data_IF_259168058097
#
_entry.id   IF_259168058097
#
_cell.length_a   1.000
_cell.length_b   1.000
_cell.length_c   1.000
_cell.angle_alpha   90.00
_cell.angle_beta   90.00
_cell.angle_gamma   90.00
#
_symmetry.space_group_name_H-M   'P 1'
#
loop_
_entity.id
_entity.type
_entity.pdbx_description
1 polymer ?
#
# COMPACT_ATOMS: atom_id res chain seq x y z
N UNK A 1 -10.74 -13.50 0.31
CA UNK A 1 -10.93 -12.44 0.90
C UNK A 1 -11.90 -11.68 0.45
N UNK A 2 -12.94 -10.93 0.17
CA UNK A 2 -13.68 -10.40 -0.56
C UNK A 2 -13.16 -8.97 -0.68
N UNK A 3 -12.88 -7.84 -1.81
CA UNK A 3 -12.48 -6.79 -1.50
C UNK A 3 -13.42 -5.46 -1.23
N UNK A 4 -14.54 -6.18 -0.88
CA UNK A 4 -15.52 -4.82 -0.25
C UNK A 4 -15.41 -5.06 1.26
N UNK A 5 -14.52 -5.77 1.72
CA UNK A 5 -14.50 -5.95 3.44
C UNK A 5 -13.74 -4.72 4.25
N UNK A 6 -12.65 -3.96 2.98
CA UNK A 6 -11.51 -3.43 3.05
C UNK A 6 -12.11 -1.93 2.62
N UNK A 7 -11.52 -0.90 3.71
CA UNK A 7 -11.70 0.57 3.13
C UNK A 7 -10.93 1.00 3.36
N UNK A 8 -9.73 1.79 2.48
CA UNK A 8 -8.69 2.40 2.36
C UNK A 8 -8.86 3.89 2.80
N UNK A 9 -7.54 4.70 3.85
CA UNK A 9 -8.29 5.80 4.31
C UNK A 9 -6.71 6.88 4.16
N UNK A 10 -6.45 7.57 3.02
CA UNK A 10 -5.44 8.19 3.24
C UNK A 10 -5.14 9.53 4.25
N UNK A 11 -4.09 9.73 5.09
CA UNK A 11 -3.81 10.84 5.87
C UNK A 11 -2.78 11.65 6.02
N UNK A 12 -2.75 12.60 6.39
CA UNK A 12 -1.36 13.44 6.09
C UNK A 12 -0.72 13.58 5.08
N UNK A 13 -1.81 14.28 4.10
CA UNK A 13 -0.97 14.70 2.85
C UNK A 13 -0.56 15.55 2.80
N UNK A 14 -0.91 16.93 3.39
CA UNK A 14 -0.71 18.19 3.36
C UNK A 14 0.08 18.34 4.35
N UNK A 15 -0.01 17.94 5.39
CA UNK A 15 0.85 17.96 6.82
C UNK A 15 2.44 17.60 6.96
N UNK A 16 3.02 18.26 7.89
CA UNK A 16 4.57 17.62 8.12
C UNK A 16 4.72 16.14 8.29
N UNK A 17 3.60 15.73 8.98
CA UNK A 17 3.99 14.37 9.28
C UNK A 17 3.89 13.50 8.31
N UNK A 18 4.32 11.87 8.62
CA UNK A 18 4.34 11.46 7.44
C UNK A 18 3.08 10.69 6.73
N UNK A 19 3.28 10.93 5.30
CA UNK A 19 1.47 10.02 4.77
C UNK A 19 1.21 9.16 5.52
N UNK A 20 -0.02 8.39 5.66
CA UNK A 20 0.07 7.39 6.35
C UNK A 20 -1.52 6.74 5.57
N UNK A 21 -1.53 5.32 4.86
CA UNK A 21 -2.21 4.95 3.96
C UNK A 21 -3.00 3.82 5.00
N UNK A 22 -4.11 3.91 5.74
CA UNK A 22 -5.00 3.18 6.97
C UNK A 22 -6.31 2.63 6.15
N UNK A 23 -5.72 0.85 6.20
CA UNK A 23 -6.79 -0.09 5.48
C UNK A 23 -7.10 -0.60 6.83
N UNK A 24 -8.71 -0.40 6.79
CA UNK A 24 -9.56 -1.12 7.78
C UNK A 24 -10.58 -2.28 6.97
N UNK A 25 -10.42 -3.52 7.80
CA UNK A 25 -10.90 -4.95 7.66
C UNK A 25 -12.46 -4.72 8.37
N UNK A 26 -13.74 -5.11 7.47
CA UNK A 26 -14.97 -5.64 8.16
C UNK A 26 -14.92 -6.61 7.54
N UNK A 27 -14.58 -8.14 8.24
CA UNK A 27 -15.04 -9.28 7.86
C UNK A 27 -13.96 -10.50 9.12
N UNK A 28 -14.34 -11.20 8.37
CA UNK A 28 -13.16 -13.03 9.35
C UNK A 28 -12.06 -12.31 9.58
N UNK A 29 -11.95 -11.71 10.82
CA UNK A 29 -10.54 -11.15 10.99
C UNK A 29 -9.63 -12.87 11.48
N UNK A 30 -9.92 -13.98 11.56
CA UNK A 30 -8.83 -14.97 11.92
C UNK A 30 -8.13 -15.34 10.44
N UNK A 31 -8.36 -14.88 9.53
CA UNK A 31 -7.73 -15.33 7.71
C UNK A 31 -6.99 -14.01 7.78
N UNK A 32 -7.17 -13.16 8.10
CA UNK A 32 -6.16 -11.91 7.59
C UNK A 32 -5.48 -11.86 8.56
N UNK A 33 -5.35 -12.36 9.97
CA UNK A 33 -4.12 -12.70 11.09
C UNK A 33 -3.08 -13.52 10.55
N UNK A 34 -3.90 -14.79 9.99
CA UNK A 34 -3.18 -15.53 9.59
C UNK A 34 -1.60 -15.21 8.29
N UNK A 35 -2.75 -14.43 7.18
CA UNK A 35 -2.07 -14.14 6.14
C UNK A 35 -0.88 -12.39 6.89
N UNK A 36 -1.26 -11.99 7.66
CA UNK A 36 -0.03 -11.06 8.33
C UNK A 36 0.63 -11.69 9.33
N UNK A 37 0.93 -13.08 9.17
CA UNK A 37 2.08 -13.75 10.06
C UNK A 37 2.49 -14.56 9.45
N UNK A 38 4.21 -14.64 9.58
CA UNK A 38 4.96 -15.88 9.63
C UNK A 38 4.81 -16.77 9.84
N UNK A 39 5.71 -17.67 9.07
CA UNK A 39 5.52 -18.87 9.83
C UNK A 39 6.40 -19.18 11.75
N UNK A 40 6.81 -18.42 12.06
CA UNK A 40 6.92 -18.66 13.34
C UNK A 40 6.57 -17.50 13.84
N UNK A 41 4.96 -17.50 14.15
CA UNK A 41 4.07 -16.58 14.48
C UNK A 41 4.27 -15.43 14.90
N UNK A 42 5.21 -14.47 13.49
CA UNK A 42 4.84 -13.15 14.53
C UNK A 42 4.61 -12.41 13.26
N UNK A 43 4.14 -11.09 13.56
CA UNK A 43 3.74 -9.77 12.44
C UNK A 43 4.91 -10.23 11.42
N UNK A 44 4.67 -9.89 9.84
CA UNK A 44 5.44 -9.59 8.79
C UNK A 44 6.25 -8.12 9.27
N UNK A 45 7.25 -8.54 9.14
CA UNK A 45 8.12 -7.06 8.72
C UNK A 45 7.81 -6.24 7.52
N UNK A 46 8.53 -4.90 7.71
CA UNK A 46 8.35 -4.12 6.49
C UNK A 46 8.69 -4.96 4.95
N UNK A 47 10.53 -5.72 5.32
CA UNK A 47 10.91 -6.46 3.94
C UNK A 47 10.16 -7.69 3.67
N UNK A 48 9.21 -8.25 4.17
CA UNK A 48 8.06 -9.54 3.95
C UNK A 48 7.05 -8.98 3.48
N UNK A 49 6.80 -7.59 3.27
CA UNK A 49 5.52 -7.28 2.47
C UNK A 49 5.75 -6.41 1.41
N UNK A 50 5.33 -5.95 0.34
CA UNK A 50 5.09 -5.30 -1.37
C UNK A 50 3.80 -4.70 -1.41
N UNK A 51 3.91 -4.14 -1.10
CA UNK A 51 2.37 -2.80 -1.78
C UNK A 51 2.39 -2.00 -3.37
N UNK A 52 1.49 -2.76 -3.25
CA UNK A 52 1.46 -1.78 -4.92
C UNK A 52 -0.26 -1.93 -5.57
N UNK A 53 -0.01 -0.92 -6.40
CA UNK A 53 -1.82 -0.64 -6.95
C UNK A 53 -1.32 -0.55 -8.67
N UNK A 54 -2.56 -1.32 -9.27
CA UNK A 54 -3.40 -1.77 -10.78
C UNK A 54 -4.14 -0.55 -11.06
N UNK A 55 -3.94 -0.04 -11.87
CA UNK A 55 -5.00 0.94 -13.17
C UNK A 55 -6.26 -0.31 -13.81
N UNK A 56 -7.43 0.07 -13.72
CA UNK A 56 -8.16 -0.30 -14.19
C UNK A 56 -8.48 0.90 -15.67
N UNK A 57 -7.76 1.46 -15.64
CA UNK A 57 -8.14 2.32 -16.96
C UNK A 57 -7.29 3.70 -17.01
N UNK A 58 -7.61 4.51 -18.20
CA UNK A 58 -6.54 5.21 -18.40
C UNK A 58 -6.15 6.24 -17.55
N UNK A 59 -4.88 6.61 -17.04
CA UNK A 59 -4.97 7.57 -15.72
C UNK A 59 -5.70 9.46 -16.26
N UNK A 60 -6.11 9.26 -17.71
CA UNK A 60 -6.17 10.65 -17.11
C UNK A 60 -7.94 10.72 -17.65
N UNK A 61 -8.83 9.88 -17.49
CA UNK A 61 -9.97 9.35 -17.00
C UNK A 61 -10.22 8.90 -15.53
N UNK A 62 -9.51 9.12 -14.31
CA UNK A 62 -9.39 8.68 -13.43
C UNK A 62 -10.09 7.93 -13.24
N UNK A 63 -9.56 6.53 -13.45
CA UNK A 63 -10.17 5.23 -13.71
C UNK A 63 -9.70 4.47 -11.75
N UNK A 64 -10.74 3.96 -11.38
CA UNK A 64 -10.71 3.03 -10.05
C UNK A 64 -9.36 2.05 -10.44
N UNK A 65 -9.11 1.53 -9.17
CA UNK A 65 -7.70 0.01 -9.72
C UNK A 65 -7.98 -0.56 -8.33
N UNK A 66 -6.76 -1.37 -7.61
CA UNK A 66 -6.86 -1.77 -7.17
C UNK A 66 -5.28 -1.89 -6.23
N UNK A 67 -5.82 -1.85 -4.95
CA UNK A 67 -4.03 -1.87 -4.16
C UNK A 67 -3.99 -3.41 -3.20
N UNK A 68 -3.04 -3.93 -3.64
CA UNK A 68 -2.39 -5.10 -3.16
C UNK A 68 -1.22 -5.33 -2.48
N UNK A 69 -1.83 -5.95 -1.50
CA UNK A 69 -0.42 -5.98 -0.11
C UNK A 69 -0.25 -7.61 -0.35
N UNK A 70 1.08 -7.80 -0.64
CA UNK A 70 1.75 -9.15 -0.73
C UNK A 70 2.75 -9.88 -0.35
N UNK A 71 2.28 -10.97 0.12
CA UNK A 71 3.87 -11.43 1.26
C UNK A 71 4.70 -11.65 0.15
N UNK A 72 6.21 -11.19 0.10
CA UNK A 72 7.50 -11.23 -0.41
C UNK A 72 8.03 -12.62 -0.46
N UNK A 73 7.99 -13.21 0.30
CA UNK A 73 8.67 -14.65 1.02
C UNK A 73 7.72 -15.66 0.17
N UNK A 74 6.36 -15.62 0.62
CA UNK A 74 5.34 -17.11 -0.33
C UNK A 74 5.16 -16.44 -1.77
N UNK A 75 4.74 -14.71 -1.80
CA UNK A 75 4.26 -15.09 -3.17
C UNK A 75 2.70 -14.66 -3.23
N UNK A 76 1.99 -14.88 -2.08
CA UNK A 76 0.68 -15.14 -1.46
C UNK A 76 0.03 -13.63 -1.87
N UNK A 77 -1.30 -13.53 -1.47
CA UNK A 77 -1.80 -12.21 -1.37
C UNK A 77 -2.16 -11.89 -0.28
N UNK A 78 -1.59 -10.97 0.44
CA UNK A 78 -2.56 -10.84 1.90
C UNK A 78 -3.78 -10.30 1.97
N UNK A 79 -3.66 -9.28 1.49
CA UNK A 79 -5.15 -8.31 0.71
C UNK A 79 -4.99 -7.69 -0.55
N UNK A 80 -6.67 -7.01 -0.80
CA UNK A 80 -6.43 -6.66 -2.07
C UNK A 80 -8.13 -6.00 -1.98
N UNK A 81 -7.57 -4.94 -2.24
CA UNK A 81 -9.37 -3.29 -2.24
C UNK A 81 -9.75 -2.65 -3.47
N UNK A 82 -10.33 -2.47 -3.28
CA UNK A 82 -10.82 -1.07 -4.77
C UNK A 82 -9.95 0.08 -3.93
N UNK A 83 -9.55 0.91 -4.82
CA UNK A 83 -9.22 2.43 -4.22
C UNK A 83 -9.49 3.37 -5.76
N UNK A 84 -10.10 4.50 -5.86
CA UNK A 84 -9.76 5.42 -6.74
C UNK A 84 -8.21 5.73 -7.12
N UNK A 85 -8.02 5.62 -8.36
CA UNK A 85 -6.58 6.75 -8.58
C UNK A 85 -6.42 7.66 -8.45
N UNK A 86 -7.56 8.95 -7.93
CA UNK A 86 -7.08 9.81 -7.57
C UNK A 86 -6.51 10.34 -5.90
N UNK A 87 -7.20 8.93 -5.46
CA UNK A 87 -6.96 9.16 -4.04
C UNK A 87 -4.78 8.83 -3.63
N UNK A 88 -5.16 7.24 -4.95
CA UNK A 88 -3.76 6.69 -4.62
C UNK A 88 -2.84 7.56 -5.05
N UNK A 89 -2.72 8.39 -6.45
CA UNK A 89 -1.56 9.10 -7.27
C UNK A 89 -1.13 10.63 -6.10
N UNK A 90 -2.37 10.97 -5.51
CA UNK A 90 -2.50 12.11 -4.79
C UNK A 90 -1.38 11.50 -3.13
N UNK A 91 -1.46 10.71 -2.84
CA UNK A 91 -0.91 9.71 -2.06
C UNK A 91 0.86 9.75 -2.32
N UNK A 92 0.59 9.02 -2.85
CA UNK A 92 1.91 8.86 -3.46
C UNK A 92 3.12 10.01 -4.14
N UNK A 93 2.72 11.22 -4.42
CA UNK A 93 2.55 12.44 -4.55
C UNK A 93 3.16 12.55 -3.30
N UNK A 94 2.54 12.67 -1.93
CA UNK A 94 2.80 13.46 -1.07
C UNK A 94 3.84 12.89 -0.35
N UNK A 95 3.54 11.62 -0.71
CA UNK A 95 4.63 10.65 -0.11
C UNK A 95 6.38 11.10 -0.77
N UNK A 96 6.28 11.21 -1.72
CA UNK A 96 7.25 11.09 -2.79
C UNK A 96 7.99 12.77 -2.02
N UNK A 97 6.95 13.71 -1.80
CA UNK A 97 7.13 15.02 -1.35
C UNK A 97 8.34 14.79 -0.32
N UNK A 98 7.82 13.64 1.30
CA UNK A 98 7.89 13.86 2.30
C UNK A 98 9.65 13.08 2.40
N UNK A 99 9.51 12.33 1.93
CA UNK A 99 10.95 11.80 1.20
C UNK A 99 11.83 12.22 0.83
N UNK A 100 11.63 13.35 -0.23
CA UNK A 100 12.73 14.37 -0.84
C UNK A 100 13.01 15.13 -0.03
N UNK A 101 12.10 15.56 1.02
CA UNK A 101 12.61 16.94 2.04
C UNK A 101 12.91 16.64 3.03
N UNK A 102 13.10 15.21 3.32
CA UNK A 102 13.68 15.03 4.50
C UNK A 102 15.38 13.91 4.42
N UNK A 103 15.28 13.91 2.90
CA UNK A 103 16.13 12.52 2.63
C UNK A 103 15.90 11.26 3.34
N UNK A 104 14.97 10.62 3.33
CA UNK A 104 14.11 9.60 3.98
C UNK A 104 13.70 8.57 3.31
N UNK A 105 14.43 7.34 3.80
CA UNK A 105 14.02 6.20 2.99
C UNK A 105 12.98 5.80 2.70
N UNK A 106 12.18 5.82 3.97
CA UNK A 106 10.74 5.59 4.43
C UNK A 106 9.95 6.98 4.05
N UNK A 107 9.19 6.87 3.38
CA UNK A 107 8.54 7.93 2.42
C UNK A 107 6.77 7.56 2.91
N UNK A 108 6.50 6.50 3.34
CA UNK A 108 5.04 6.73 3.98
C UNK A 108 4.92 5.37 4.67
N UNK A 109 3.65 5.70 5.85
CA UNK A 109 3.06 4.77 6.99
C UNK A 109 1.96 4.22 5.99
N UNK A 110 1.77 2.42 6.44
CA UNK A 110 1.09 1.46 6.04
C UNK A 110 0.33 1.02 7.38
N UNK A 111 -0.99 1.30 7.59
CA UNK A 111 -1.93 0.33 8.86
C UNK A 111 -2.66 -0.90 8.16
N UNK A 112 -2.60 -1.40 9.13
CA UNK A 112 -3.90 -2.71 8.91
C UNK A 112 -4.72 -3.09 9.77
N UNK A 113 -5.91 -2.50 9.98
CA UNK A 113 -6.66 -2.64 11.43
C UNK A 113 -8.15 -3.73 10.75
N UNK A 114 -8.69 -4.06 11.63
CA UNK A 114 -9.66 -4.85 11.70
C UNK A 114 -10.66 -4.55 12.95
N UNK A 115 -11.79 -4.39 12.14
CA UNK A 115 -12.64 -3.13 13.61
C UNK A 115 -12.13 -2.52 14.64
N UNK A 116 -10.71 -1.88 14.04
CA UNK A 116 -10.48 -0.56 14.77
C UNK A 116 -9.44 -1.16 15.54
N UNK A 117 -8.88 -2.31 15.71
CA UNK A 117 -7.68 -2.81 16.63
C UNK A 117 -6.70 -3.02 15.05
N UNK A 118 -5.47 -2.45 15.90
CA UNK A 118 -4.49 -2.49 14.87
C UNK A 118 -3.41 -3.59 14.68
N UNK A 119 -3.60 -4.46 13.43
CA UNK A 119 -2.88 -5.45 13.13
C UNK A 119 -1.15 -5.32 13.03
N UNK A 120 -1.41 -4.02 12.15
CA UNK A 120 0.25 -4.53 11.49
C UNK A 120 0.41 -2.51 10.84
N UNK A 121 1.39 -2.40 11.11
CA UNK A 121 1.64 -0.89 10.88
C UNK A 121 3.52 -0.89 10.71
N UNK A 122 3.92 -0.21 9.47
CA UNK A 122 5.12 -0.48 8.95
C UNK A 122 5.04 1.20 7.93
N UNK A 123 6.76 1.53 8.22
CA UNK A 123 6.84 2.78 7.41
C UNK A 123 7.71 2.15 5.79
N UNK A 124 6.98 2.65 4.52
CA UNK A 124 7.51 1.54 3.37
C UNK A 124 8.05 2.67 2.55
N UNK A 125 9.12 2.58 1.96
CA UNK A 125 9.74 3.97 0.50
C UNK A 125 9.27 3.30 -0.73
N UNK A 126 8.47 1.81 -0.74
CA UNK A 126 8.40 1.55 -1.93
C UNK A 126 6.38 0.87 -2.33
N UNK A 127 6.39 1.29 -3.47
CA UNK A 127 4.53 0.93 -3.65
C UNK A 127 4.52 1.60 -5.43
N UNK A 128 4.49 0.16 -5.75
CA UNK A 128 4.68 -0.02 -7.38
C UNK A 128 3.37 0.48 -7.47
N UNK A 129 2.98 1.18 -9.08
CA UNK A 129 2.12 1.18 -9.61
C UNK A 129 2.23 0.96 -11.03
N UNK A 130 0.99 0.00 -11.44
CA UNK A 130 0.77 -0.83 -12.96
C UNK A 130 -0.47 0.18 -13.38
N UNK A 131 0.16 -0.29 -15.26
CA UNK A 131 -1.09 0.10 -15.63
C UNK A 131 -1.99 -1.08 -16.07
N UNK A 132 -2.90 -0.86 -17.05
CA UNK A 132 -4.09 -1.58 -17.62
C UNK A 132 -3.41 -2.69 -17.77
N UNK A 133 -2.66 -3.07 -18.44
CA UNK A 133 -1.95 -3.85 -19.51
C UNK A 133 -1.16 -4.64 -18.30
N UNK A 134 -0.84 -4.26 -16.93
CA UNK A 134 0.41 -4.72 -16.19
C UNK A 134 1.87 -4.11 -16.70
N UNK A 135 1.94 -3.39 -16.91
CA UNK A 135 3.35 -2.68 -17.15
C UNK A 135 3.82 -1.91 -16.00
N UNK A 136 4.99 -1.50 -15.57
CA UNK A 136 4.74 -0.93 -14.65
C UNK A 136 5.08 0.80 -15.12
N UNK A 137 4.40 1.83 -13.92
CA UNK A 137 4.21 3.08 -13.91
C UNK A 137 5.25 4.09 -13.64
N UNK A 138 6.51 4.03 -13.69
CA UNK A 138 7.94 4.15 -12.68
C UNK A 138 7.71 5.99 -12.50
N UNK A 139 6.93 6.91 -13.29
CA UNK A 139 6.68 7.99 -12.78
C UNK A 139 5.49 8.10 -11.34
N UNK A 140 4.38 7.48 -11.91
CA UNK A 140 4.01 7.43 -10.76
C UNK A 140 3.67 6.57 -9.29
N UNK A 141 5.36 5.81 -9.48
CA UNK A 141 5.50 5.05 -8.42
C UNK A 141 6.50 5.79 -7.55
N UNK A 142 6.74 5.08 -5.95
CA UNK A 142 7.99 5.01 -5.51
C UNK A 142 8.62 4.16 -5.41
N UNK A 143 9.66 4.45 -5.84
CA UNK A 143 11.22 3.37 -6.32
C UNK A 143 11.83 3.86 -5.15
N UNK A 144 12.83 3.32 -4.29
CA UNK A 144 13.98 3.89 -3.38
C UNK A 144 15.26 4.31 -4.71
N UNK A 145 16.29 5.60 -4.39
CA UNK A 145 16.87 5.87 -5.23
C UNK A 145 18.05 4.86 -5.45
N UNK A 146 18.56 4.52 -6.18
CA UNK A 146 19.65 3.43 -6.68
C UNK A 146 18.98 1.79 -7.15
N UNK A 147 17.73 1.87 -6.90
CA UNK A 147 17.01 0.95 -7.32
C UNK A 147 16.70 1.00 -8.78
N UNK A 148 17.16 -0.24 -10.00
CA UNK A 148 16.34 -0.29 -10.61
C UNK A 148 15.41 -1.64 -11.31
N UNK A 149 14.25 -1.35 -11.95
CA UNK A 149 13.29 -2.79 -11.91
C UNK A 149 13.06 -3.20 -13.43
#
# INVERSE_FOLDING_TARGET
MRRDYFTLEASNLDSPGIPTVSIDFEGPADELVDRLTDAEGEPLSPDEIDVAYRLQGAIAESPGGVVAVTNRVTGEFVLELNADSEDVLRFIDAAREYGSDRDEEHRYRIRVAVDGDQLLEEEKGTFLVYDADGGLVRQHSLIPSGVEL
#
